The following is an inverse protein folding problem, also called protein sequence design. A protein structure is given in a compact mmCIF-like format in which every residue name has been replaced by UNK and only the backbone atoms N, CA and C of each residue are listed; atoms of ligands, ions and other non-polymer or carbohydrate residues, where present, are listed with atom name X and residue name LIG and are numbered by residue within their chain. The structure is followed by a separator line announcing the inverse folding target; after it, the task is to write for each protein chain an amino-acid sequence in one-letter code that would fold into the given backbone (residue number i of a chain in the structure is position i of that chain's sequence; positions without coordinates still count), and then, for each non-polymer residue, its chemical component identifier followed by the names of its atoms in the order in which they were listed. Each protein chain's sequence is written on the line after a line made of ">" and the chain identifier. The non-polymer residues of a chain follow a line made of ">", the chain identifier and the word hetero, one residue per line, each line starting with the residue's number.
data_IF_597586780637
#
_entry.id   IF_597586780637
#
_cell.length_a   1.000
_cell.length_b   1.000
_cell.length_c   1.000
_cell.angle_alpha   90.00
_cell.angle_beta   90.00
_cell.angle_gamma   90.00
#
_symmetry.space_group_name_H-M   'P 1'
#
loop_
_entity.id
_entity.type
_entity.pdbx_description
1 polymer ?
#
# COMPACT_ATOMS: atom_id res chain seq x y z
N UNK A 1 -34.09 14.96 -16.75
CA UNK A 1 -34.44 13.42 -16.53
C UNK A 1 -34.70 13.06 -18.00
N UNK A 2 -36.05 13.43 -18.81
CA UNK A 2 -35.91 12.88 -20.35
C UNK A 2 -34.76 13.32 -21.46
N UNK A 3 -34.06 14.29 -21.18
CA UNK A 3 -33.18 13.97 -22.07
C UNK A 3 -32.03 13.34 -22.16
N UNK A 4 -31.26 13.11 -20.87
CA UNK A 4 -30.67 11.70 -20.65
C UNK A 4 -31.37 10.56 -21.21
N UNK A 5 -32.60 10.52 -21.13
CA UNK A 5 -33.23 9.26 -21.83
C UNK A 5 -33.52 9.32 -23.07
N UNK A 6 -33.94 10.08 -23.75
CA UNK A 6 -33.93 10.68 -25.12
C UNK A 6 -32.62 9.89 -25.79
N UNK A 7 -31.37 10.76 -25.58
CA UNK A 7 -30.14 10.65 -25.67
C UNK A 7 -30.02 9.27 -25.90
N UNK A 8 -30.17 8.71 -24.72
CA UNK A 8 -29.72 7.39 -24.17
C UNK A 8 -30.91 6.30 -25.45
N UNK A 9 -31.87 6.53 -25.77
CA UNK A 9 -32.63 5.74 -26.62
C UNK A 9 -32.23 5.76 -28.11
N UNK A 10 -31.89 7.16 -28.22
CA UNK A 10 -31.09 7.55 -30.30
C UNK A 10 -29.89 7.04 -30.33
N UNK A 11 -28.83 6.69 -29.47
CA UNK A 11 -27.86 6.53 -29.24
C UNK A 11 -27.47 5.13 -28.98
N UNK A 12 -28.23 4.12 -28.74
CA UNK A 12 -28.42 2.84 -28.35
C UNK A 12 -27.12 2.07 -28.59
N UNK A 13 -26.86 2.10 -29.66
CA UNK A 13 -25.86 1.49 -30.30
C UNK A 13 -24.26 1.97 -29.26
N UNK A 14 -24.24 2.95 -29.72
CA UNK A 14 -23.11 3.73 -29.04
C UNK A 14 -22.98 2.95 -27.03
N UNK A 15 -24.09 3.19 -27.00
CA UNK A 15 -24.29 3.07 -25.11
C UNK A 15 -24.07 1.20 -24.71
N UNK A 16 -24.67 0.68 -26.20
CA UNK A 16 -24.22 -1.00 -26.06
C UNK A 16 -22.75 -1.32 -26.02
N UNK A 17 -22.03 -0.66 -27.45
CA UNK A 17 -20.88 -0.54 -27.31
C UNK A 17 -19.84 -0.31 -26.56
N UNK A 18 -20.50 0.78 -25.29
CA UNK A 18 -19.62 1.37 -23.72
C UNK A 18 -20.22 0.77 -23.33
N UNK A 19 -21.14 -0.16 -22.79
CA UNK A 19 -21.15 -1.20 -21.81
C UNK A 19 -20.80 -2.81 -22.45
N UNK A 20 -20.52 -2.81 -23.25
CA UNK A 20 -19.27 -4.21 -23.46
C UNK A 20 -17.94 -3.95 -23.19
N UNK A 21 -17.72 -2.55 -23.40
CA UNK A 21 -16.39 -2.18 -23.69
C UNK A 21 -15.80 -2.29 -22.03
N UNK A 22 -16.66 -2.07 -21.29
CA UNK A 22 -16.70 -1.74 -19.77
C UNK A 22 -16.78 -3.18 -19.08
N UNK A 23 -17.47 -3.91 -20.04
CA UNK A 23 -17.40 -5.30 -19.37
C UNK A 23 -16.29 -5.99 -19.46
N UNK A 24 -15.76 -5.74 -20.58
CA UNK A 24 -13.91 -6.45 -20.66
C UNK A 24 -13.36 -5.64 -20.61
N UNK A 25 -13.07 -4.67 -20.19
CA UNK A 25 -12.34 -3.77 -19.11
C UNK A 25 -12.16 -4.65 -17.99
N UNK A 26 -13.72 -4.87 -17.33
CA UNK A 26 -13.62 -5.33 -16.24
C UNK A 26 -13.11 -6.66 -15.68
N UNK A 27 -13.77 -7.78 -16.72
CA UNK A 27 -13.40 -8.97 -16.57
C UNK A 27 -11.59 -9.24 -17.59
N UNK A 28 -11.19 -7.95 -17.97
CA UNK A 28 -9.51 -7.99 -18.09
C UNK A 28 -8.93 -7.66 -16.67
N UNK A 29 -8.93 -6.55 -16.10
CA UNK A 29 -9.43 -6.61 -14.13
C UNK A 29 -9.20 -7.56 -13.86
N UNK A 30 -10.42 -7.84 -13.40
CA UNK A 30 -10.68 -8.92 -12.55
C UNK A 30 -9.76 -9.92 -12.64
N UNK A 31 -9.34 -10.35 -14.05
CA UNK A 31 -8.05 -11.80 -13.59
C UNK A 31 -6.99 -11.44 -13.48
N UNK A 32 -7.11 -10.44 -13.70
CA UNK A 32 -4.93 -9.70 -13.46
C UNK A 32 -4.89 -8.56 -12.06
N UNK A 33 -6.07 -9.26 -11.25
CA UNK A 33 -6.15 -8.20 -9.94
C UNK A 33 -5.31 -9.39 -9.07
N UNK A 34 -4.49 -9.20 -8.40
CA UNK A 34 -3.54 -9.61 -7.22
C UNK A 34 -4.35 -10.18 -6.33
N UNK A 35 -4.25 -11.63 -5.62
CA UNK A 35 -4.82 -12.12 -5.02
C UNK A 35 -3.94 -12.41 -3.83
N UNK A 36 -4.42 -12.13 -2.37
CA UNK A 36 -3.47 -12.51 -1.60
C UNK A 36 -4.38 -12.99 -0.55
N UNK A 37 -3.89 -14.07 -0.63
CA UNK A 37 -4.36 -14.98 0.97
C UNK A 37 -5.15 -14.43 2.11
N UNK A 38 -4.39 -13.56 2.57
CA UNK A 38 -3.92 -12.87 3.71
C UNK A 38 -3.67 -11.33 4.00
N UNK A 39 -4.30 -10.58 4.40
CA UNK A 39 -3.40 -8.90 4.26
C UNK A 39 -2.56 -9.33 5.06
N UNK A 40 -1.59 -8.72 4.36
CA UNK A 40 -0.21 -7.76 5.11
C UNK A 40 -0.18 -7.34 6.27
N UNK A 41 -0.38 -8.38 7.80
CA UNK A 41 -0.49 -7.48 9.15
C UNK A 41 0.74 -7.41 9.53
N UNK A 42 1.76 -7.16 9.01
CA UNK A 42 3.31 -6.99 9.46
C UNK A 42 3.39 -5.49 10.41
N UNK A 43 3.59 -5.17 11.19
CA UNK A 43 4.19 -3.61 11.42
C UNK A 43 5.06 -3.41 10.59
N UNK A 44 5.20 -1.97 10.08
CA UNK A 44 6.07 -0.89 9.35
C UNK A 44 7.23 -1.20 10.32
N UNK A 45 8.28 -2.31 10.13
CA UNK A 45 9.68 -1.63 10.81
C UNK A 45 11.05 -1.67 9.85
N UNK A 46 11.81 -0.85 10.32
CA UNK A 46 13.51 -0.01 9.99
C UNK A 46 14.35 -1.17 10.55
N UNK A 47 15.03 -2.05 10.52
CA UNK A 47 15.96 -2.54 11.53
C UNK A 47 17.47 -1.59 10.99
N UNK A 48 17.97 -1.57 12.29
CA UNK A 48 18.82 -0.79 12.64
C UNK A 48 20.35 -1.92 12.89
N UNK A 49 20.88 -2.45 12.23
CA UNK A 49 22.41 -3.02 12.73
C UNK A 49 23.48 -1.97 13.19
N UNK A 50 24.02 -2.49 14.32
CA UNK A 50 25.91 -1.86 14.90
C UNK A 50 26.53 -2.93 14.95
N UNK A 51 27.52 -2.62 14.12
CA UNK A 51 28.88 -3.50 14.53
C UNK A 51 29.32 -2.78 15.88
N UNK A 52 30.07 -3.78 16.81
CA UNK A 52 30.80 -2.83 17.89
C UNK A 52 32.18 -4.32 18.15
N UNK A 53 32.84 -4.02 17.23
CA UNK A 53 34.18 -5.17 17.49
C UNK A 53 35.05 -4.35 19.16
N UNK A 54 34.87 -5.43 19.64
CA UNK A 54 36.32 -5.55 21.04
C UNK A 54 35.64 -4.28 21.91
N UNK A 55 34.45 -3.81 21.77
CA UNK A 55 33.82 -3.34 23.01
C UNK A 55 32.80 -4.29 24.15
N UNK A 56 32.94 -3.74 25.44
CA UNK A 56 32.03 -4.49 26.24
C UNK A 56 31.18 -4.54 26.40
N UNK A 57 29.73 -5.57 26.38
CA UNK A 57 28.51 -5.61 26.09
C UNK A 57 27.91 -4.11 26.83
N UNK A 58 28.41 -3.54 27.98
CA UNK A 58 27.88 -2.48 28.61
C UNK A 58 28.29 -1.07 27.76
N UNK A 59 29.11 -1.12 27.31
CA UNK A 59 29.73 0.12 26.47
C UNK A 59 29.11 0.56 24.84
N UNK A 60 28.59 -0.77 24.70
CA UNK A 60 27.61 -0.81 23.31
C UNK A 60 25.96 -0.53 23.43
N UNK A 61 25.80 -0.95 24.84
CA UNK A 61 24.49 -0.11 25.42
C UNK A 61 24.75 1.29 25.72
N UNK A 62 26.26 1.67 26.25
CA UNK A 62 25.91 3.23 26.15
C UNK A 62 26.15 3.72 25.81
N UNK A 63 27.03 3.62 24.82
CA UNK A 63 27.17 4.27 23.39
C UNK A 63 26.78 4.83 22.16
N UNK A 64 26.25 3.33 21.84
CA UNK A 64 25.67 2.89 20.96
C UNK A 64 24.04 2.60 20.82
N UNK A 65 23.69 1.86 21.21
CA UNK A 65 22.35 1.53 21.31
C UNK A 65 21.39 2.66 21.85
N UNK A 66 21.61 2.98 23.65
CA UNK A 66 20.74 4.09 24.09
C UNK A 66 21.15 5.39 23.36
N UNK A 67 21.73 5.80 22.57
CA UNK A 67 22.00 6.85 22.04
C UNK A 67 20.75 7.25 20.82
N UNK A 68 21.09 6.10 19.88
CA UNK A 68 20.60 5.37 18.77
C UNK A 68 18.18 5.61 19.10
N UNK A 69 18.66 4.67 20.43
CA UNK A 69 16.94 4.29 20.91
C UNK A 69 16.07 6.34 21.61
N UNK A 70 17.32 6.95 22.34
CA UNK A 70 17.00 7.96 22.41
C UNK A 70 16.46 9.15 21.15
N UNK A 71 17.61 8.91 20.23
CA UNK A 71 17.10 9.96 18.90
C UNK A 71 15.94 9.06 18.24
N UNK A 72 15.41 7.88 18.36
CA UNK A 72 14.46 7.33 17.75
C UNK A 72 13.32 7.61 19.01
N UNK A 73 13.32 7.87 19.79
CA UNK A 73 12.50 8.22 20.79
C UNK A 73 11.86 9.60 20.94
N UNK A 74 10.37 9.86 19.94
CA UNK A 74 9.97 11.03 19.50
C UNK A 74 9.40 11.06 18.25
N UNK A 75 9.71 10.24 17.68
CA UNK A 75 10.04 10.25 16.19
C UNK A 75 8.29 10.30 15.93
N UNK A 76 7.77 11.19 15.13
CA UNK A 76 6.13 10.41 14.40
C UNK A 76 5.83 9.76 14.32
N UNK A 77 5.25 8.60 13.71
CA UNK A 77 5.23 7.23 13.50
C UNK A 77 5.76 6.33 13.88
N UNK A 78 7.13 6.78 14.90
CA UNK A 78 7.32 5.58 15.47
C UNK A 78 6.52 4.90 17.08
N UNK A 79 6.12 3.86 16.68
CA UNK A 79 5.61 3.01 17.98
C UNK A 79 6.34 2.18 18.58
#
# INVERSE_FOLDING_TARGET
>A
MKPLLEFALRNRLLLIIGLVAIVMLGIYQYRHLPTDAFPDISPVMVPVFAEAHGMAPEEVERLIAFPIESAMNGLPGVR
#
